data_IF_381712594218
#
_entry.id   IF_381712594218
#
_cell.length_a   1.000
_cell.length_b   1.000
_cell.length_c   1.000
_cell.angle_alpha   90.00
_cell.angle_beta   90.00
_cell.angle_gamma   90.00
#
_symmetry.space_group_name_H-M   'P 1'
#
loop_
_entity.id
_entity.type
_entity.pdbx_description
1 polymer ?
#
# COMPACT_ATOMS: atom_id res chain seq x y z
N UNK A 1 -22.09 -9.68 3.79
CA UNK A 1 -21.57 -9.15 2.78
C UNK A 1 -20.64 -10.00 2.37
N UNK A 2 -19.32 -10.75 3.03
CA UNK A 2 -18.26 -11.54 3.16
C UNK A 2 -18.12 -12.76 2.48
N UNK A 3 -19.60 -13.02 2.12
CA UNK A 3 -20.29 -14.44 2.09
C UNK A 3 -19.70 -15.38 0.66
N UNK A 4 -18.96 -14.54 0.18
CA UNK A 4 -17.91 -15.48 -1.18
C UNK A 4 -16.53 -14.61 -1.48
N UNK A 5 -16.25 -15.58 -1.08
CA UNK A 5 -14.17 -15.89 -1.28
C UNK A 5 -13.85 -15.00 -2.44
N UNK A 6 -14.25 -14.67 -3.13
CA UNK A 6 -13.95 -13.74 -4.15
C UNK A 6 -13.58 -12.12 -4.14
N UNK A 7 -14.69 -12.26 -2.84
CA UNK A 7 -15.01 -10.57 -2.66
C UNK A 7 -14.23 -9.97 -1.26
N UNK A 8 -14.19 -11.17 -0.88
CA UNK A 8 -12.78 -11.12 0.14
C UNK A 8 -11.45 -10.54 -0.31
N UNK A 9 -11.16 -11.45 -1.31
CA UNK A 9 -10.01 -11.58 -2.06
C UNK A 9 -9.38 -9.81 -2.67
N UNK A 10 -10.40 -9.50 -3.47
CA UNK A 10 -10.50 -8.38 -4.02
C UNK A 10 -10.66 -7.10 -3.27
N UNK A 11 -10.87 -7.22 -2.14
CA UNK A 11 -10.73 -5.98 -0.90
C UNK A 11 -9.77 -6.18 -0.52
N UNK A 12 -9.17 -7.34 0.14
CA UNK A 12 -7.91 -7.02 0.55
C UNK A 12 -6.39 -6.94 -0.69
N UNK A 13 -6.78 -6.90 -1.78
CA UNK A 13 -5.55 -6.33 -2.74
C UNK A 13 -6.04 -4.73 -2.94
N UNK A 14 -7.31 -4.26 -3.14
CA UNK A 14 -7.56 -2.78 -2.86
C UNK A 14 -7.15 -2.26 -1.97
N UNK A 15 -7.53 -3.05 -1.06
CA UNK A 15 -6.72 -2.29 0.27
C UNK A 15 -5.27 -2.48 0.73
N UNK A 16 -4.82 -3.17 0.40
CA UNK A 16 -2.98 -3.25 0.43
C UNK A 16 -2.94 -2.36 -0.93
N UNK A 17 -3.02 -2.26 -1.96
CA UNK A 17 -3.10 -0.95 -2.87
C UNK A 17 -2.85 -0.16 -2.27
N UNK A 18 -4.33 -0.11 -1.93
CA UNK A 18 -4.59 1.74 -0.75
C UNK A 18 -3.22 2.24 -0.45
N UNK A 19 -3.32 1.62 0.59
CA UNK A 19 -2.05 1.70 2.06
C UNK A 19 -0.75 1.96 1.09
N UNK A 20 -0.54 1.21 0.36
CA UNK A 20 0.98 1.69 -0.52
C UNK A 20 0.79 2.83 -1.15
N UNK A 21 0.01 3.11 -1.83
CA UNK A 21 -0.24 4.68 -2.68
C UNK A 21 -0.33 5.29 -1.53
N UNK A 22 -1.26 5.21 -0.08
CA UNK A 22 -1.14 6.74 0.73
C UNK A 22 -0.17 6.71 1.40
N UNK A 23 0.75 5.83 2.06
CA UNK A 23 2.30 5.74 2.34
C UNK A 23 2.82 6.35 1.76
N UNK A 24 3.28 6.13 0.72
CA UNK A 24 4.12 7.02 -0.74
C UNK A 24 3.82 7.76 -1.05
N UNK A 25 2.61 8.84 -0.84
CA UNK A 25 1.72 10.06 -0.98
C UNK A 25 2.81 10.69 0.09
N UNK A 26 2.65 10.47 1.83
CA UNK A 26 2.39 10.56 3.17
C UNK A 26 4.32 11.31 2.69
N UNK A 27 5.26 9.79 2.17
CA UNK A 27 6.29 10.49 2.09
C UNK A 27 6.97 10.92 0.76
N UNK A 28 5.51 12.17 0.34
CA UNK A 28 6.40 13.14 -0.80
C UNK A 28 6.55 12.76 -2.32
N UNK A 29 6.13 11.75 -2.36
CA UNK A 29 5.34 10.87 -3.78
C UNK A 29 4.57 11.27 -4.16
N UNK A 30 4.72 11.54 -5.63
CA UNK A 30 3.26 11.62 -6.34
C UNK A 30 2.71 10.31 -6.99
N UNK A 31 1.87 9.70 -6.02
CA UNK A 31 1.69 8.17 -6.84
C UNK A 31 0.13 7.83 -7.47
N UNK A 32 0.07 7.51 -8.11
CA UNK A 32 -0.31 6.83 -9.60
C UNK A 32 -0.58 5.26 -9.44
N UNK A 33 -2.12 4.88 -9.08
CA UNK A 33 -2.68 3.72 -9.18
C UNK A 33 -2.92 2.66 -10.68
N UNK A 34 -3.20 2.41 -11.28
CA UNK A 34 -3.65 1.86 -12.84
C UNK A 34 -3.44 0.19 -12.66
N UNK A 35 -4.50 0.11 -13.29
CA UNK A 35 -5.00 -1.17 -14.02
C UNK A 35 -4.53 -1.11 -15.55
N UNK A 36 -3.97 -2.50 -15.88
CA UNK A 36 -3.68 -2.58 -16.41
C UNK A 36 -5.02 -3.72 -17.71
N UNK A 37 -5.63 -3.15 -18.85
CA UNK A 37 -6.47 -4.15 -18.88
C UNK A 37 -5.33 -5.06 -20.50
N UNK A 38 -5.55 -5.87 -19.97
CA UNK A 38 -5.25 -7.19 -20.97
C UNK A 38 -6.11 -8.30 -21.91
N UNK A 39 -5.99 -8.65 -22.87
CA UNK A 39 -6.83 -9.43 -23.56
C UNK A 39 -6.85 -11.04 -22.78
N UNK A 40 -5.55 -11.08 -22.11
CA UNK A 40 -5.38 -12.35 -21.00
C UNK A 40 -6.33 -11.99 -19.27
N UNK A 41 -6.68 -13.03 -18.90
CA UNK A 41 -7.52 -12.76 -17.47
C UNK A 41 -6.21 -13.24 -16.45
N UNK A 42 -5.55 -12.18 -16.00
CA UNK A 42 -4.58 -12.15 -15.29
C UNK A 42 -5.08 -11.87 -13.53
N UNK A 43 -4.67 -12.41 -12.64
CA UNK A 43 -5.69 -12.00 -11.00
C UNK A 43 -4.89 -10.79 -10.66
N UNK A 44 -3.46 -10.41 -11.38
CA UNK A 44 -3.07 -9.15 -10.36
C UNK A 44 -2.63 -7.97 -12.31
N UNK A 45 -3.10 -7.18 -11.82
CA UNK A 45 -3.18 -6.19 -13.02
C UNK A 45 -2.75 -4.71 -13.06
N UNK A 46 -2.74 -4.60 -11.08
CA UNK A 46 -2.74 -3.32 -10.91
C UNK A 46 -1.21 -2.76 -10.78
N UNK A 47 -0.95 -1.76 -10.88
CA UNK A 47 0.41 -1.03 -11.10
C UNK A 47 0.61 0.19 -10.17
N UNK A 48 1.50 0.65 -9.15
CA UNK A 48 1.83 1.63 -8.39
C UNK A 48 2.72 2.12 -8.73
N UNK A 49 2.48 3.54 -9.95
CA UNK A 49 3.43 3.77 -10.36
C UNK A 49 3.74 5.67 -8.38
N UNK A 50 5.23 5.81 -8.20
CA UNK A 50 5.52 6.63 -7.42
C UNK A 50 6.98 7.20 -7.70
N UNK A 51 6.63 8.51 -7.97
CA UNK A 51 7.74 9.81 -7.95
C UNK A 51 8.44 10.12 -7.10
N UNK A 52 9.78 10.51 -6.70
CA UNK A 52 9.97 11.45 -5.17
C UNK A 52 9.35 13.00 -6.03
N UNK A 53 8.74 13.42 -5.23
CA UNK A 53 8.57 15.39 -6.17
C UNK A 53 9.01 15.80 -4.91
N UNK A 54 9.09 15.89 -3.44
CA UNK A 54 9.22 16.28 -2.22
C UNK A 54 10.23 15.96 -1.63
N UNK A 55 10.89 15.84 -1.13
CA UNK A 55 12.10 15.84 0.01
C UNK A 55 10.97 16.15 0.97
N UNK A 56 10.70 15.18 2.04
CA UNK A 56 9.83 15.28 2.86
C UNK A 56 10.91 14.77 4.37
N UNK A 57 11.13 15.39 5.49
CA UNK A 57 11.63 14.91 6.65
C UNK A 57 10.68 14.13 7.79
N UNK A 58 9.27 14.70 7.50
CA UNK A 58 8.42 14.17 8.07
C UNK A 58 7.12 13.73 7.18
N UNK A 59 6.21 12.95 7.52
CA UNK A 59 5.16 12.45 6.46
C UNK A 59 4.14 13.23 7.20
N UNK A 60 3.33 13.46 5.51
CA UNK A 60 1.86 14.33 5.77
C UNK A 60 0.82 13.96 6.62
N UNK A 61 0.88 14.83 7.74
CA UNK A 61 0.07 14.24 8.76
C UNK A 61 -1.42 13.67 8.87
N UNK A 62 -2.07 14.28 7.67
CA UNK A 62 -3.24 14.39 7.52
C UNK A 62 -3.76 13.02 6.66
N UNK A 63 -2.36 12.59 5.58
CA UNK A 63 -2.68 11.48 5.02
C UNK A 63 -1.90 10.21 6.22
N UNK A 64 -1.72 10.49 7.25
CA UNK A 64 -1.09 9.40 8.12
C UNK A 64 -2.68 9.28 8.88
N UNK A 65 -3.30 10.24 9.48
CA UNK A 65 -4.60 9.83 10.22
C UNK A 65 -5.66 9.17 9.08
N UNK A 66 -5.60 9.50 7.69
CA UNK A 66 -6.42 8.49 7.03
C UNK A 66 -6.06 7.44 6.78
N UNK A 67 -4.36 6.64 6.77
CA UNK A 67 -4.04 5.42 6.73
C UNK A 67 -3.73 4.83 8.27
N UNK A 68 -4.27 5.49 9.35
CA UNK A 68 -4.75 4.74 10.43
C UNK A 68 -5.79 4.61 10.77
N UNK A 69 -6.68 5.59 10.33
CA UNK A 69 -8.49 5.34 10.42
C UNK A 69 -8.74 4.12 9.31
N UNK A 70 -8.14 3.84 8.45
CA UNK A 70 -8.39 2.67 7.63
C UNK A 70 -7.60 1.41 8.13
N UNK A 71 -6.48 1.66 8.79
CA UNK A 71 -6.27 0.51 9.66
C UNK A 71 -7.03 0.00 10.73
N UNK A 72 -7.55 0.65 11.63
CA UNK A 72 -8.38 0.20 12.60
C UNK A 72 -9.72 -0.02 11.66
N UNK A 73 -10.04 0.47 10.90
CA UNK A 73 -11.50 -0.09 10.45
C UNK A 73 -11.41 -1.51 9.83
N UNK A 74 -9.97 -1.97 9.32
CA UNK A 74 -9.93 -3.37 8.29
C UNK A 74 -9.24 -4.30 9.97
N UNK A 75 -9.01 -3.90 10.88
CA UNK A 75 -7.80 -4.55 11.89
C UNK A 75 -6.52 -4.76 11.74
N UNK A 76 -6.26 -3.67 10.73
CA UNK A 76 -4.29 -3.93 10.26
C UNK A 76 -3.70 -3.84 11.25
N UNK A 77 -3.00 -4.78 12.21
CA UNK A 77 -1.89 -3.95 13.45
C UNK A 77 -0.63 -3.78 12.20
N UNK A 78 -0.22 -4.34 11.57
CA UNK A 78 1.01 -4.40 10.51
C UNK A 78 1.10 -3.92 9.02
N UNK A 79 1.74 -3.27 8.56
CA UNK A 79 2.15 -2.86 7.61
C UNK A 79 3.38 -2.88 7.01
N UNK A 80 4.20 -3.48 6.05
CA UNK A 80 5.46 -3.88 5.84
C UNK A 80 6.01 -2.45 5.00
N UNK A 81 5.56 -1.91 4.39
CA UNK A 81 6.18 -0.76 3.51
C UNK A 81 6.21 0.62 4.96
N UNK A 82 4.68 0.56 5.61
CA UNK A 82 5.17 1.62 6.82
C UNK A 82 6.45 1.42 7.52
N UNK A 83 6.59 -0.47 8.03
CA UNK A 83 7.56 -0.45 8.71
C UNK A 83 8.77 0.01 8.43
N UNK A 84 9.08 -0.06 6.92
CA UNK A 84 10.11 0.15 6.06
C UNK A 84 10.69 1.69 5.92
N UNK A 85 9.36 1.82 5.91
CA UNK A 85 9.43 3.73 6.19
C UNK A 85 9.62 4.78 7.23
N UNK A 86 9.54 3.72 8.30
CA UNK A 86 10.01 4.40 9.63
C UNK A 86 11.19 3.84 10.34
N UNK A 87 11.74 3.06 9.55
CA UNK A 87 13.18 2.26 9.72
C UNK A 87 13.17 0.84 10.88
N UNK A 88 11.64 0.76 10.88
CA UNK A 88 11.61 -0.41 12.11
C UNK A 88 11.51 -2.00 11.86
N UNK A 89 12.16 -2.11 10.78
CA UNK A 89 12.61 -3.31 10.21
C UNK A 89 13.83 -2.89 9.33
N UNK A 90 14.49 -4.32 9.59
CA UNK A 90 16.05 -4.33 9.46
C UNK A 90 15.96 -4.32 8.05
N UNK A 91 16.64 -3.88 7.09
CA UNK A 91 17.35 -4.03 5.70
C UNK A 91 17.98 -5.03 5.67
N UNK A 92 18.46 -5.91 6.30
CA UNK A 92 19.54 -7.20 5.95
C UNK A 92 18.55 -8.44 5.76
N UNK A 93 18.78 -8.84 4.02
CA UNK A 93 18.27 -9.59 3.62
C UNK A 93 16.74 -9.65 2.79
N UNK A 94 16.32 -8.12 2.95
CA UNK A 94 15.40 -7.90 2.06
C UNK A 94 15.10 -8.47 0.97
N UNK A 95 14.24 -9.94 0.14
CA UNK A 95 14.27 -10.21 -1.12
C UNK A 95 14.94 -11.30 -1.30
N UNK A 96 15.55 -12.19 -0.46
CA UNK A 96 16.27 -13.29 -0.18
C UNK A 96 14.97 -14.35 0.27
N UNK A 97 15.25 -15.71 -1.27
CA UNK A 97 13.99 -16.45 -1.20
C UNK A 97 14.03 -16.97 0.40
N UNK A 98 13.19 -16.87 1.25
CA UNK A 98 12.60 -17.80 2.13
C UNK A 98 12.65 -19.34 1.36
#
# INVERSE_FOLDING_TARGET
MLQFGIHAGQQAEMLTDTLRALLLKAYGYETKVFEFVSLEHTSKNKMILATKRKNVTQPDAKIMAQIQALKEMYGIKKQTLELLLQDQLPIENIGCKC
#
